data_IF_842134667666
#
_entry.id   IF_842134667666
#
_cell.length_a   1.000
_cell.length_b   1.000
_cell.length_c   1.000
_cell.angle_alpha   90.00
_cell.angle_beta   90.00
_cell.angle_gamma   90.00
#
_symmetry.space_group_name_H-M   'P 1'
#
loop_
_entity.id
_entity.type
_entity.pdbx_description
1 polymer ?
#
# COMPACT_ATOMS: atom_id res chain seq x y z
N UNK A 1 9.21 -17.64 -22.13
CA UNK A 1 8.02 -18.47 -21.07
C UNK A 1 7.98 -17.99 -20.07
N UNK A 2 6.57 -17.49 -19.81
CA UNK A 2 6.77 -16.88 -18.64
C UNK A 2 4.96 -17.04 -18.35
N UNK A 3 3.99 -18.18 -19.03
CA UNK A 3 2.57 -17.91 -18.36
C UNK A 3 2.05 -18.51 -17.58
N UNK A 4 2.77 -19.26 -16.99
CA UNK A 4 2.57 -20.23 -15.70
C UNK A 4 3.11 -19.21 -14.37
N UNK A 5 3.72 -18.44 -14.51
CA UNK A 5 3.51 -17.68 -13.27
C UNK A 5 2.74 -16.21 -13.04
N UNK A 6 2.26 -15.63 -14.47
CA UNK A 6 1.31 -14.66 -14.48
C UNK A 6 0.00 -15.56 -14.54
N UNK A 7 -0.55 -16.35 -14.69
CA UNK A 7 -1.05 -17.42 -14.39
C UNK A 7 -1.59 -17.82 -12.62
N UNK A 8 -0.84 -17.85 -12.22
CA UNK A 8 -0.65 -17.79 -10.85
C UNK A 8 -0.90 -17.12 -9.71
N UNK A 9 -0.43 -15.68 -9.89
CA UNK A 9 -0.77 -14.46 -9.78
C UNK A 9 -2.12 -14.06 -9.91
N UNK A 10 -2.68 -13.78 -11.23
CA UNK A 10 -4.08 -13.73 -11.22
C UNK A 10 -4.93 -14.52 -10.45
N UNK A 11 -4.51 -16.26 -10.46
CA UNK A 11 -5.83 -16.76 -9.52
C UNK A 11 -5.51 -16.13 -7.96
N UNK A 12 -3.81 -15.76 -7.16
CA UNK A 12 -3.82 -15.51 -5.91
C UNK A 12 -4.74 -13.88 -5.84
N UNK A 13 -4.25 -13.28 -7.05
CA UNK A 13 -4.63 -11.93 -7.24
C UNK A 13 -6.28 -11.85 -7.01
N UNK A 14 -7.11 -12.58 -7.56
CA UNK A 14 -8.69 -12.60 -7.53
C UNK A 14 -8.86 -13.63 -5.87
N UNK A 15 -8.11 -14.73 -5.42
CA UNK A 15 -8.06 -14.71 -3.97
C UNK A 15 -8.22 -13.39 -2.90
N UNK A 16 -7.03 -12.57 -2.96
CA UNK A 16 -6.99 -11.43 -2.43
C UNK A 16 -7.72 -10.65 -1.98
N UNK A 17 -8.80 -10.04 -3.64
CA UNK A 17 -9.76 -9.25 -3.57
C UNK A 17 -10.97 -10.19 -3.01
N UNK A 18 -11.26 -11.23 -3.19
CA UNK A 18 -11.90 -12.24 -2.25
C UNK A 18 -12.18 -11.68 -0.62
N UNK A 19 -10.72 -12.20 -0.04
CA UNK A 19 -10.44 -11.92 1.21
C UNK A 19 -10.82 -10.57 1.55
N UNK A 20 -10.14 -9.34 1.11
CA UNK A 20 -10.16 -8.26 1.33
C UNK A 20 -11.30 -7.96 1.51
N UNK A 21 -12.98 -8.39 0.74
CA UNK A 21 -14.00 -7.98 0.66
C UNK A 21 -14.48 -9.07 1.81
N UNK A 22 -14.60 -10.14 1.89
CA UNK A 22 -14.88 -10.98 3.34
C UNK A 22 -14.56 -10.67 4.50
N UNK A 23 -13.21 -9.34 4.35
CA UNK A 23 -12.91 -9.05 5.93
C UNK A 23 -13.89 -7.80 6.22
N UNK A 24 -14.18 -7.12 5.15
CA UNK A 24 -15.11 -6.17 5.57
C UNK A 24 -14.28 -5.01 5.63
N UNK A 25 -13.32 -4.86 5.11
CA UNK A 25 -12.48 -3.51 4.42
C UNK A 25 -12.89 -2.37 4.02
N UNK A 26 -13.08 -1.24 4.36
CA UNK A 26 -13.94 0.17 3.66
C UNK A 26 -13.12 -0.34 2.22
N UNK A 27 -13.78 0.65 1.28
CA UNK A 27 -14.11 0.34 -0.37
C UNK A 27 -12.35 0.56 -0.90
N UNK A 28 -11.97 2.37 0.09
CA UNK A 28 -10.92 3.01 -0.31
C UNK A 28 -9.40 1.60 0.38
N UNK A 29 -9.88 0.67 1.63
CA UNK A 29 -8.67 0.21 2.38
C UNK A 29 -8.56 -1.21 0.75
N UNK A 30 -9.18 -1.34 0.36
CA UNK A 30 -9.69 -2.15 -0.86
C UNK A 30 -8.64 -1.84 -1.75
N UNK A 31 -9.32 -0.54 -2.67
CA UNK A 31 -8.54 0.01 -3.72
C UNK A 31 -7.34 0.13 -3.22
N UNK A 32 -6.47 0.46 -2.31
CA UNK A 32 -5.26 0.60 -1.64
C UNK A 32 -4.13 -0.22 -2.25
N UNK A 33 -4.71 -1.56 -1.21
CA UNK A 33 -3.82 -2.74 -1.18
C UNK A 33 -4.11 -3.79 -2.45
N UNK A 34 -5.21 -3.51 -3.38
CA UNK A 34 -5.31 -3.93 -4.56
C UNK A 34 -4.16 -3.57 -5.64
N UNK A 35 -4.20 -2.18 -5.24
CA UNK A 35 -2.97 -1.70 -5.87
C UNK A 35 -2.18 -2.04 -5.55
N UNK A 36 -1.46 -2.03 -4.66
CA UNK A 36 -0.37 -2.70 -3.57
C UNK A 36 0.33 -3.97 -4.33
N UNK A 37 -0.47 -4.83 -4.32
CA UNK A 37 -0.38 -6.10 -4.65
C UNK A 37 -0.07 -5.89 -5.96
N UNK A 38 -0.24 -5.30 -7.39
CA UNK A 38 -0.53 -5.14 -8.56
C UNK A 38 1.05 -4.67 -9.04
N UNK A 39 1.19 -3.78 -7.85
CA UNK A 39 2.50 -2.76 -8.13
C UNK A 39 3.75 -3.43 -7.93
N UNK A 40 3.41 -4.43 -6.50
CA UNK A 40 4.55 -5.12 -6.38
C UNK A 40 4.47 -6.40 -7.11
N UNK A 41 3.37 -6.75 -7.45
CA UNK A 41 3.17 -7.88 -8.42
C UNK A 41 4.69 -7.16 -9.74
N UNK A 42 4.25 -6.08 -10.15
CA UNK A 42 4.50 -5.60 -11.91
C UNK A 42 6.46 -5.55 -11.13
N UNK A 43 6.45 -5.22 -10.41
CA UNK A 43 8.17 -5.16 -10.07
C UNK A 43 8.93 -6.02 -10.34
N UNK A 44 8.25 -7.80 -9.23
CA UNK A 44 8.79 -9.07 -9.54
C UNK A 44 8.58 -9.93 -10.38
N UNK A 45 7.77 -9.29 -11.48
CA UNK A 45 7.68 -10.34 -12.52
C UNK A 45 6.37 -11.04 -11.93
N UNK A 46 5.46 -10.51 -11.70
CA UNK A 46 4.34 -11.21 -10.89
C UNK A 46 4.65 -12.97 -10.26
N UNK A 47 5.96 -12.77 -9.48
CA UNK A 47 6.70 -14.09 -8.47
C UNK A 47 6.55 -13.41 -7.33
N UNK A 48 5.63 -13.49 -6.08
CA UNK A 48 5.82 -12.40 -5.12
C UNK A 48 5.39 -13.52 -4.06
N UNK A 49 4.90 -14.93 -4.30
CA UNK A 49 5.10 -15.63 -3.25
C UNK A 49 5.88 -16.21 -2.72
N UNK A 50 6.81 -15.75 -2.95
CA UNK A 50 8.47 -16.26 -1.78
C UNK A 50 9.30 -15.45 -2.01
N UNK A 51 9.19 -14.31 -1.79
CA UNK A 51 9.94 -12.92 -1.44
C UNK A 51 11.05 -13.17 -0.36
N UNK A 52 12.05 -13.20 -0.61
CA UNK A 52 13.51 -12.92 0.37
C UNK A 52 13.02 -11.58 0.99
N UNK A 53 13.96 -11.69 1.91
CA UNK A 53 13.85 -9.84 3.24
C UNK A 53 14.76 -9.09 2.34
N UNK A 54 16.03 -9.65 2.01
CA UNK A 54 16.78 -8.91 0.92
C UNK A 54 15.80 -8.24 -0.65
N UNK A 55 15.19 -9.29 -1.46
CA UNK A 55 14.53 -8.98 -2.46
C UNK A 55 13.10 -7.59 -1.64
N UNK A 56 12.59 -7.70 -0.50
CA UNK A 56 11.86 -7.07 0.14
C UNK A 56 12.93 -5.57 0.60
N UNK A 57 14.02 -5.88 0.94
CA UNK A 57 14.84 -4.17 1.51
C UNK A 57 14.81 -3.74 -0.55
N UNK A 58 15.00 -4.19 -0.97
CA UNK A 58 15.82 -3.76 -2.50
C UNK A 58 14.88 -2.41 -3.01
N UNK A 59 13.07 -3.81 -2.73
CA UNK A 59 11.78 -2.97 -3.48
C UNK A 59 11.40 -1.75 -2.30
N UNK A 60 11.28 -1.94 -1.02
CA UNK A 60 11.32 -0.90 -0.90
C UNK A 60 12.24 0.08 -0.61
N UNK A 61 13.76 0.19 -0.81
CA UNK A 61 14.45 1.33 -0.78
C UNK A 61 14.22 1.98 -2.12
N UNK A 62 14.01 0.85 -3.17
CA UNK A 62 13.73 1.33 -4.48
C UNK A 62 12.48 2.56 -4.62
N UNK A 63 11.28 2.43 -3.70
CA UNK A 63 10.17 2.54 -4.17
C UNK A 63 10.62 3.63 -3.22
N UNK A 64 10.81 4.38 -1.76
CA UNK A 64 10.92 4.89 -1.36
C UNK A 64 11.55 6.20 -1.70
N UNK A 65 12.48 6.16 -2.89
CA UNK A 65 13.15 7.16 -3.41
C UNK A 65 12.01 7.72 -4.52
N UNK A 66 10.85 7.27 -4.93
CA UNK A 66 9.70 7.39 -6.20
C UNK A 66 8.24 7.55 -5.36
N UNK A 67 8.17 7.13 -4.59
CA UNK A 67 6.66 6.99 -3.92
C UNK A 67 6.86 7.89 -2.47
N UNK A 68 5.44 8.31 -1.86
CA UNK A 68 5.51 8.88 -1.23
C UNK A 68 5.28 7.51 0.31
N UNK A 69 5.37 8.07 1.80
CA UNK A 69 5.18 6.88 2.75
C UNK A 69 4.03 6.45 3.10
N UNK A 70 3.29 7.44 2.14
CA UNK A 70 1.44 6.32 2.84
C UNK A 70 1.38 5.32 1.50
N UNK A 71 2.23 5.64 0.26
CA UNK A 71 2.23 4.31 -0.70
C UNK A 71 3.09 3.21 -0.73
N UNK A 72 4.03 3.64 0.67
CA UNK A 72 5.08 2.45 1.37
C UNK A 72 4.50 1.85 1.97
N UNK A 73 3.73 2.40 2.93
CA UNK A 73 3.19 1.83 4.04
C UNK A 73 2.04 0.81 3.76
N UNK A 74 1.05 1.75 2.38
CA UNK A 74 0.04 0.78 1.85
C UNK A 74 0.75 -0.46 1.01
N UNK A 75 2.00 -0.49 0.42
CA UNK A 75 2.47 -1.91 -0.21
C UNK A 75 2.84 -2.30 1.00
N UNK A 76 3.15 -2.18 1.93
CA UNK A 76 3.56 -2.98 3.28
C UNK A 76 2.58 -4.03 3.77
N UNK A 77 1.09 -2.88 4.21
CA UNK A 77 0.24 -3.68 4.46
C UNK A 77 -0.54 -4.37 3.69
N UNK A 78 -0.84 -4.22 1.82
CA UNK A 78 -1.54 -5.03 0.97
C UNK A 78 -0.31 -6.49 1.21
N UNK A 79 0.95 -6.49 0.94
CA UNK A 79 1.65 -7.75 1.24
C UNK A 79 1.79 -8.62 2.56
N UNK A 80 1.34 -7.97 3.78
CA UNK A 80 1.10 -8.77 5.21
C UNK A 80 0.31 -9.35 4.99
N UNK A 81 -1.09 -8.87 4.49
CA UNK A 81 -2.47 -9.17 3.97
C UNK A 81 -2.38 -9.85 3.02
N UNK A 82 -1.85 -10.20 2.18
CA UNK A 82 -1.59 -10.98 1.10
C UNK A 82 -0.50 -12.46 1.68
N UNK A 83 0.39 -11.90 2.59
CA UNK A 83 0.86 -13.21 2.34
C UNK A 83 0.22 -14.06 3.75
N UNK A 84 -0.26 -13.12 4.60
CA UNK A 84 -0.94 -13.92 5.70
C UNK A 84 -2.88 -14.40 5.32
N UNK A 85 -3.43 -14.46 3.85
CA UNK A 85 -4.39 -14.79 4.17
C UNK A 85 -4.26 -15.62 2.43
N UNK A 86 -4.06 -14.96 1.61
CA UNK A 86 -3.75 -15.81 0.03
C UNK A 86 -2.42 -16.81 0.56
N UNK A 87 -1.75 -16.66 0.64
CA UNK A 87 -0.18 -17.74 0.75
C UNK A 87 -0.37 -18.14 2.31
N UNK A 88 -1.05 -17.92 2.95
CA UNK A 88 -1.38 -18.61 4.22
C UNK A 88 0.06 -18.69 5.43
N UNK A 89 0.97 -17.26 4.94
CA UNK A 89 2.51 -17.70 5.34
C UNK A 89 2.56 -16.80 6.48
N UNK A 90 3.38 -17.12 7.25
CA UNK A 90 3.77 -16.02 8.50
C UNK A 90 4.31 -14.83 8.00
N UNK A 91 3.82 -13.45 8.37
CA UNK A 91 5.09 -12.43 7.76
C UNK A 91 6.34 -12.50 8.69
N UNK A 92 7.44 -12.43 8.22
CA UNK A 92 8.51 -12.48 9.22
C UNK A 92 9.51 -11.44 8.81
N UNK A 93 8.86 -10.69 7.83
CA UNK A 93 9.86 -9.34 8.07
C UNK A 93 9.18 -8.00 8.90
N UNK A 94 9.59 -8.46 10.18
CA UNK A 94 8.57 -7.26 10.81
C UNK A 94 8.83 -6.16 11.32
N UNK A 95 10.51 -6.01 10.91
CA UNK A 95 10.87 -4.70 11.06
C UNK A 95 11.86 -3.95 10.01
N UNK A 96 11.11 -4.62 8.67
CA UNK A 96 11.92 -4.03 7.55
C UNK A 96 11.51 -2.21 7.29
N UNK A 97 10.06 -1.94 7.46
CA UNK A 97 10.15 -0.29 7.15
C UNK A 97 9.80 0.15 8.58
N UNK A 98 10.17 0.97 9.17
CA UNK A 98 10.22 1.94 10.33
C UNK A 98 9.70 3.38 9.84
N UNK A 99 8.77 3.93 9.35
CA UNK A 99 8.14 4.89 8.89
C UNK A 99 8.40 5.97 9.99
N UNK A 100 9.00 7.14 9.63
CA UNK A 100 9.51 8.27 10.02
C UNK A 100 8.28 8.65 10.89
N UNK A 101 8.89 9.27 11.81
CA UNK A 101 7.59 9.74 13.43
C UNK A 101 7.17 11.28 12.15
N UNK A 102 6.02 11.63 11.57
CA UNK A 102 5.77 12.72 10.89
C UNK A 102 4.74 13.53 11.83
N UNK A 103 5.26 14.41 13.06
CA UNK A 103 4.52 14.89 13.40
C UNK A 103 3.72 15.88 12.67
N UNK A 104 2.63 15.93 12.03
CA UNK A 104 1.42 16.56 11.61
C UNK A 104 1.27 17.77 12.74
N UNK A 105 1.57 18.40 12.85
CA UNK A 105 0.79 20.20 13.42
C UNK A 105 0.05 19.84 12.68
N UNK A 106 -1.20 20.32 13.24
CA UNK A 106 -2.87 20.56 12.64
C UNK A 106 -2.01 22.14 12.12
N UNK A 107 -2.53 22.36 10.85
CA UNK A 107 -2.38 23.72 10.51
C UNK A 107 -3.77 24.27 11.21
N UNK A 108 -3.77 24.95 12.04
CA UNK A 108 -4.52 25.72 12.96
C UNK A 108 -4.78 27.11 12.31
N UNK A 109 -5.28 27.10 11.05
CA UNK A 109 -6.05 28.37 10.42
C UNK A 109 -5.95 29.38 11.78
N UNK A 110 -5.50 30.46 11.72
CA UNK A 110 -5.95 31.66 12.67
C UNK A 110 -6.86 32.20 11.99
N UNK A 111 -7.85 32.77 13.03
CA UNK A 111 -9.11 33.93 13.09
C UNK A 111 -9.29 34.55 11.40
N UNK A 112 -8.04 35.12 11.08
CA UNK A 112 -7.63 36.03 10.35
C UNK A 112 -7.45 35.26 9.14
N UNK A 113 -6.94 34.15 8.72
CA UNK A 113 -6.72 33.15 7.66
C UNK A 113 -8.21 32.91 7.25
N UNK A 114 -8.90 32.03 8.59
CA UNK A 114 -10.41 31.66 8.21
C UNK A 114 -11.01 32.81 7.79
N UNK A 115 -10.96 33.86 8.36
CA UNK A 115 -12.14 35.15 7.84
C UNK A 115 -11.57 35.84 6.21
N UNK A 116 -10.26 35.65 6.07
CA UNK A 116 -10.17 35.72 4.55
C UNK A 116 -10.34 34.58 3.56
N UNK A 117 -10.47 33.44 3.82
CA UNK A 117 -11.28 32.18 3.58
C UNK A 117 -12.73 32.27 3.37
N UNK A 118 -13.03 32.74 3.88
CA UNK A 118 -14.66 32.95 3.90
C UNK A 118 -14.49 33.99 3.17
N UNK A 119 -13.99 35.27 3.15
CA UNK A 119 -14.04 36.35 2.09
C UNK A 119 -14.08 36.04 1.11
N UNK A 120 -12.83 35.12 0.35
CA UNK A 120 -12.61 34.63 -0.61
C UNK A 120 -13.64 33.68 -1.75
N UNK A 121 -14.33 33.08 -0.47
CA UNK A 121 -15.84 32.00 -1.16
C UNK A 121 -16.89 33.10 -1.41
N UNK A 122 -17.31 34.55 -1.42
CA UNK A 122 -17.99 35.69 -1.16
C UNK A 122 -17.97 35.84 -2.81
N UNK A 123 -19.14 35.23 -3.77
CA UNK A 123 -19.40 35.68 -5.31
C UNK A 123 -19.94 37.02 -4.99
N UNK A 124 -19.77 37.74 -5.36
CA UNK A 124 -20.65 38.99 -5.05
C UNK A 124 -22.28 38.96 -5.47
#
# INVERSE_FOLDING_TARGET
>A
MTPASDANFKHNYQTHLKHLRLKGLQPKTIDAYARAIRRVGAYFDYRIDDLSDAQLTDYFACVLNEQSWSTIKHDLYGLKFYYAHVLRKPWTNTNLIKPPKTRRLPDIVTVEEAKRLFMATRIP
#
